data_IF_640481526379
#
_entry.id   IF_640481526379
#
_cell.length_a   1.000
_cell.length_b   1.000
_cell.length_c   1.000
_cell.angle_alpha   90.00
_cell.angle_beta   90.00
_cell.angle_gamma   90.00
#
_symmetry.space_group_name_H-M   'P 1'
#
loop_
_entity.id
_entity.type
_entity.pdbx_description
1 polymer ?
#
# COMPACT_ATOMS: atom_id res chain seq x y z
N UNK A 1 -26.14 9.19 -37.28
CA UNK A 1 -24.94 9.15 -37.22
C UNK A 1 -24.25 8.31 -35.84
N UNK A 2 -24.27 7.48 -35.55
CA UNK A 2 -23.86 6.69 -34.17
C UNK A 2 -22.21 6.96 -34.09
N UNK A 3 -21.99 8.17 -33.27
CA UNK A 3 -20.61 8.16 -32.33
C UNK A 3 -19.89 7.05 -31.84
N UNK A 4 -19.34 6.27 -32.21
CA UNK A 4 -18.46 5.25 -32.14
C UNK A 4 -17.99 5.70 -30.13
N UNK A 5 -18.42 4.61 -28.82
CA UNK A 5 -17.64 5.67 -27.67
C UNK A 5 -15.75 5.01 -27.25
N UNK A 6 -15.46 6.42 -28.04
CA UNK A 6 -13.90 6.23 -27.98
C UNK A 6 -13.94 6.52 -26.55
N UNK A 7 -12.57 5.77 -25.97
CA UNK A 7 -11.49 5.47 -24.75
C UNK A 7 -12.10 4.76 -23.57
N UNK A 8 -12.42 3.22 -23.97
CA UNK A 8 -12.14 2.21 -22.98
C UNK A 8 -10.68 1.72 -22.95
N UNK A 9 -9.56 1.75 -23.95
CA UNK A 9 -8.73 1.11 -24.08
C UNK A 9 -7.36 2.34 -23.01
N UNK A 10 -7.45 3.64 -23.55
CA UNK A 10 -6.79 5.02 -22.76
C UNK A 10 -6.97 5.26 -21.84
N UNK A 11 -8.22 5.42 -21.17
CA UNK A 11 -8.17 5.02 -19.78
C UNK A 11 -7.53 4.11 -18.78
N UNK A 12 -8.02 2.97 -19.64
CA UNK A 12 -7.27 1.12 -18.74
C UNK A 12 -5.43 1.63 -18.85
N UNK A 13 -5.02 1.82 -19.76
CA UNK A 13 -3.57 1.69 -19.97
C UNK A 13 -3.02 3.26 -18.69
N UNK A 14 -3.81 4.84 -18.90
CA UNK A 14 -2.98 5.55 -17.88
C UNK A 14 -3.71 4.93 -16.03
N UNK A 15 -4.51 4.32 -16.09
CA UNK A 15 -5.26 3.89 -14.93
C UNK A 15 -3.85 2.90 -14.41
N UNK A 16 -3.50 1.83 -15.17
CA UNK A 16 -2.57 0.57 -15.16
C UNK A 16 -1.21 1.63 -14.61
N UNK A 17 -1.12 2.43 -15.13
CA UNK A 17 0.22 3.44 -15.11
C UNK A 17 0.64 4.40 -13.86
N UNK A 18 -0.30 4.79 -13.64
CA UNK A 18 -1.00 5.93 -12.35
C UNK A 18 -0.47 4.20 -11.56
N UNK A 19 -1.29 3.26 -11.46
CA UNK A 19 -1.35 2.16 -9.86
C UNK A 19 -0.17 1.80 -10.29
N UNK A 20 0.52 1.16 -11.39
CA UNK A 20 2.56 0.91 -10.95
C UNK A 20 3.17 1.95 -10.39
N UNK A 21 3.02 3.89 -10.58
CA UNK A 21 3.75 4.55 -10.23
C UNK A 21 3.38 4.30 -8.74
N UNK A 22 2.03 4.50 -8.04
CA UNK A 22 1.76 4.74 -6.62
C UNK A 22 2.40 3.28 -6.17
N UNK A 23 2.17 2.36 -6.76
CA UNK A 23 2.84 0.69 -6.14
C UNK A 23 4.25 0.67 -5.93
N UNK A 24 5.21 1.07 -6.95
CA UNK A 24 6.52 1.72 -6.79
C UNK A 24 7.11 2.39 -5.56
N UNK A 25 6.24 3.45 -4.95
CA UNK A 25 6.48 4.75 -4.04
C UNK A 25 6.00 3.52 -2.85
N UNK A 26 4.75 2.74 -2.58
CA UNK A 26 4.68 2.58 -1.54
C UNK A 26 5.61 1.79 -1.01
N UNK A 27 6.23 0.67 -1.95
CA UNK A 27 6.66 -0.36 -1.53
C UNK A 27 8.06 0.21 -1.73
N UNK A 28 8.97 0.95 -2.12
CA UNK A 28 9.88 1.79 -1.68
C UNK A 28 10.47 2.43 -0.66
N UNK A 29 8.91 2.70 0.16
CA UNK A 29 9.11 3.07 1.46
C UNK A 29 9.00 2.35 2.53
N UNK A 30 8.30 1.27 1.93
CA UNK A 30 7.68 0.05 2.83
C UNK A 30 9.64 -0.90 3.47
N UNK A 31 9.87 -0.90 1.58
CA UNK A 31 11.16 -1.44 1.79
C UNK A 31 12.18 -0.63 2.81
N UNK A 32 12.58 0.48 2.20
CA UNK A 32 13.55 1.21 3.58
C UNK A 32 12.86 1.17 4.60
N UNK A 33 11.98 1.24 5.31
CA UNK A 33 11.56 1.17 6.78
C UNK A 33 11.79 -0.64 7.34
N UNK A 34 11.48 -1.99 6.27
CA UNK A 34 12.23 -2.89 6.79
C UNK A 34 13.06 -3.11 6.43
N UNK A 35 14.31 -2.24 5.81
CA UNK A 35 15.81 -2.22 5.81
C UNK A 35 16.35 -1.96 7.36
N UNK A 36 15.32 -0.83 7.92
CA UNK A 36 15.81 0.23 9.09
C UNK A 36 15.33 -1.24 10.10
N UNK A 37 14.63 -2.30 10.18
CA UNK A 37 14.45 -3.31 11.12
C UNK A 37 12.94 -3.07 12.01
N UNK A 38 12.74 -2.09 11.11
CA UNK A 38 10.73 -1.59 11.57
C UNK A 38 9.73 -2.61 11.41
N UNK A 39 10.21 -3.17 10.26
CA UNK A 39 9.17 -4.38 9.61
C UNK A 39 9.79 -5.51 9.51
N UNK A 40 9.18 -6.50 9.40
CA UNK A 40 9.40 -7.67 9.08
C UNK A 40 9.23 -8.05 7.29
N UNK A 41 7.85 -7.73 7.17
CA UNK A 41 7.60 -8.29 5.93
C UNK A 41 6.36 -6.91 5.59
N UNK A 42 5.73 -6.87 4.25
CA UNK A 42 4.44 -6.06 4.18
C UNK A 42 4.17 -6.96 2.64
N UNK A 43 3.03 -6.33 2.54
CA UNK A 43 1.86 -6.70 1.32
C UNK A 43 1.35 -5.32 1.07
N UNK A 44 1.01 -5.16 -0.53
CA UNK A 44 0.52 -4.07 -1.02
C UNK A 44 -0.40 -5.02 -1.90
N UNK A 45 -2.10 -4.96 -1.57
CA UNK A 45 -3.14 -5.08 -2.39
C UNK A 45 -3.65 -4.12 -2.69
N UNK A 46 -4.29 -4.08 -4.12
CA UNK A 46 -5.00 -3.39 -4.86
C UNK A 46 -6.55 -4.19 -5.01
N UNK A 47 -7.33 -3.03 -4.33
CA UNK A 47 -9.05 -4.00 -4.48
C UNK A 47 -9.17 -3.63 -6.76
N UNK A 48 -9.04 -2.27 -6.71
CA UNK A 48 -9.58 -1.42 -8.19
C UNK A 48 -8.10 -0.99 -8.54
N UNK A 49 -7.84 -0.74 -9.84
CA UNK A 49 -6.57 -0.18 -10.84
C UNK A 49 -6.51 1.09 -10.40
N UNK A 50 -7.80 2.08 -9.93
CA UNK A 50 -7.83 3.54 -9.51
C UNK A 50 -8.28 3.47 -7.77
N UNK A 51 -8.24 2.02 -7.55
CA UNK A 51 -8.84 1.99 -5.91
C UNK A 51 -7.70 2.47 -4.81
N UNK A 52 -8.18 2.37 -3.73
CA UNK A 52 -7.32 2.68 -2.75
C UNK A 52 -6.60 1.35 -2.60
N UNK A 53 -5.39 1.25 -2.31
CA UNK A 53 -4.42 0.41 -1.89
C UNK A 53 -4.24 0.05 -0.41
N UNK A 54 -4.69 -1.28 0.09
CA UNK A 54 -4.49 -2.18 1.25
C UNK A 54 -3.28 -2.43 1.55
N UNK A 55 -2.50 -1.70 2.17
CA UNK A 55 -1.43 -1.78 2.75
C UNK A 55 -1.05 -3.01 4.53
N UNK A 56 -0.87 -4.31 4.43
CA UNK A 56 -0.09 -5.25 5.58
C UNK A 56 0.83 -5.31 5.72
N UNK A 57 1.07 -4.64 6.86
CA UNK A 57 2.38 -4.71 7.60
C UNK A 57 2.64 -5.59 8.37
N UNK A 58 3.58 -6.56 8.34
CA UNK A 58 4.24 -7.05 9.53
C UNK A 58 5.10 -6.57 10.20
N UNK A 59 4.46 -6.25 11.39
CA UNK A 59 5.35 -5.17 12.68
C UNK A 59 6.38 -6.10 13.20
N UNK A 60 7.36 -6.05 13.93
CA UNK A 60 8.26 -6.92 14.52
C UNK A 60 7.68 -6.77 16.45
N UNK A 61 7.62 -7.70 16.80
CA UNK A 61 7.02 -7.62 18.42
C UNK A 61 7.87 -6.52 19.70
N UNK A 62 8.84 -6.42 19.00
CA UNK A 62 9.92 -4.97 19.69
C UNK A 62 8.81 -3.75 19.75
N UNK A 63 8.32 -3.88 18.82
CA UNK A 63 7.19 -2.69 18.73
C UNK A 63 5.84 -2.70 18.56
N UNK A 64 5.27 -1.76 19.10
CA UNK A 64 3.53 -1.82 19.42
C UNK A 64 3.44 -1.65 18.15
N UNK A 65 2.33 -2.65 17.97
CA UNK A 65 1.24 -2.57 16.09
C UNK A 65 0.50 -1.25 16.18
N UNK A 66 0.22 -0.29 17.55
CA UNK A 66 -0.82 0.82 17.38
C UNK A 66 0.69 1.82 16.82
N UNK A 67 1.71 1.73 17.46
CA UNK A 67 2.96 2.87 16.77
C UNK A 67 3.15 2.66 15.44
N UNK A 68 3.69 1.42 15.10
CA UNK A 68 3.89 0.92 13.72
C UNK A 68 3.28 1.33 13.01
N UNK A 69 1.16 1.34 13.31
CA UNK A 69 0.55 1.76 11.93
C UNK A 69 0.91 3.11 12.49
N UNK A 70 0.59 3.93 12.83
CA UNK A 70 0.96 5.18 12.95
C UNK A 70 2.16 5.93 12.55
N UNK A 71 2.96 5.51 12.30
CA UNK A 71 4.55 5.56 11.92
C UNK A 71 4.23 5.18 9.93
N UNK A 72 3.77 4.04 9.61
CA UNK A 72 3.58 3.67 8.50
C UNK A 72 2.22 4.58 7.87
N UNK A 73 1.25 5.19 8.30
CA UNK A 73 0.46 6.14 8.29
C UNK A 73 0.60 7.33 7.69
N UNK A 74 1.80 7.93 8.42
CA UNK A 74 2.30 9.34 8.08
C UNK A 74 3.70 8.62 7.19
N UNK A 75 4.20 7.60 6.83
CA UNK A 75 5.13 7.55 5.64
C UNK A 75 4.44 7.62 4.64
N UNK A 76 2.85 6.64 4.87
CA UNK A 76 2.09 6.87 2.79
C UNK A 76 1.09 7.78 3.49
N UNK A 77 0.82 8.80 4.57
CA UNK A 77 -0.10 9.54 4.10
C UNK A 77 -0.87 10.24 2.62
N UNK A 78 -0.21 10.39 2.11
CA UNK A 78 -0.06 11.23 0.61
C UNK A 78 -0.63 10.02 -0.22
N UNK A 79 -0.18 8.65 -0.30
CA UNK A 79 0.06 7.48 -0.92
C UNK A 79 -1.26 6.27 -0.50
N UNK A 80 -1.38 6.27 0.67
CA UNK A 80 -2.66 5.13 1.32
C UNK A 80 -3.41 5.74 2.74
N UNK A 81 -4.32 6.33 2.87
CA UNK A 81 -4.95 6.10 3.71
C UNK A 81 -5.01 4.85 4.97
N UNK A 82 -5.00 6.13 5.97
CA UNK A 82 -4.37 4.99 7.58
C UNK A 82 -5.64 4.22 7.65
N UNK A 83 -7.02 4.00 7.04
CA UNK A 83 -8.03 3.44 7.30
C UNK A 83 -7.49 2.22 6.11
N UNK A 84 -6.45 2.29 5.00
CA UNK A 84 -6.25 1.18 4.33
C UNK A 84 -5.10 0.15 5.12
N UNK A 85 -4.74 0.62 6.01
CA UNK A 85 -2.98 0.23 7.20
C UNK A 85 -3.56 -0.60 7.92
N UNK A 86 -3.17 -2.28 7.80
CA UNK A 86 -2.97 -3.07 8.34
C UNK A 86 -2.01 -3.54 9.08
N UNK A 87 -2.00 -3.81 9.94
CA UNK A 87 -0.82 -4.31 11.03
C UNK A 87 -1.10 -5.47 11.40
N UNK A 88 -0.25 -6.62 10.78
CA UNK A 88 -0.22 -7.94 11.69
C UNK A 88 1.09 -8.24 12.95
N UNK A 89 0.69 -8.69 13.84
CA UNK A 89 1.91 -9.11 14.48
C UNK A 89 2.01 -10.18 14.05
N UNK A 90 3.31 -10.90 14.40
CA UNK A 90 3.33 -12.48 14.45
C UNK A 90 2.77 -13.00 15.65
N UNK A 91 1.83 -13.80 16.02
CA UNK A 91 1.07 -14.66 17.02
C UNK A 91 2.41 -14.86 17.46
N UNK A 92 2.44 -14.30 19.01
CA UNK A 92 3.52 -15.28 19.83
C UNK A 92 2.88 -16.65 20.04
N UNK A 93 3.95 -17.70 18.98
CA UNK A 93 3.11 -19.04 19.44
C UNK A 93 3.76 -19.00 20.67
N UNK A 94 2.50 -19.29 21.80
CA UNK A 94 2.86 -19.78 22.71
C UNK A 94 3.38 -21.51 22.95
#
# INVERSE_FOLDING_TARGET
>A
MRVAPANSNGEQFAAHAMRKARHIDISTRLEATKRLGLLEDYRVDWDRPLGTPRVTVRGRPAYPAQITKNYIADLLAELVPARGIVVTRPSSGA
#
